data_IF_070156940026
#
_entry.id   IF_070156940026
#
_cell.length_a   1.000
_cell.length_b   1.000
_cell.length_c   1.000
_cell.angle_alpha   90.00
_cell.angle_beta   90.00
_cell.angle_gamma   90.00
#
_symmetry.space_group_name_H-M   'P 1'
#
loop_
_entity.id
_entity.type
_entity.pdbx_description
1 polymer ?
#
# COMPACT_ATOMS: atom_id res chain seq x y z
N UNK A 1 -31.06 11.32 -3.81
CA UNK A 1 -30.16 10.42 -3.92
C UNK A 1 -29.86 11.94 -4.69
N UNK A 2 -28.18 11.96 -3.74
CA UNK A 2 -27.30 12.99 -4.33
C UNK A 2 -26.44 12.23 -5.67
N UNK A 3 -26.18 12.70 -7.02
CA UNK A 3 -25.34 11.98 -8.22
C UNK A 3 -24.23 13.10 -8.12
N UNK A 4 -22.81 12.55 -8.09
CA UNK A 4 -21.77 13.72 -8.39
C UNK A 4 -20.69 12.71 -9.30
N UNK A 5 -20.31 13.26 -10.40
CA UNK A 5 -20.26 12.27 -11.24
C UNK A 5 -18.06 13.11 -11.30
N UNK A 6 -16.90 12.47 -10.96
CA UNK A 6 -15.98 13.24 -10.40
C UNK A 6 -14.94 12.69 -11.10
N UNK A 7 -14.17 13.43 -12.34
CA UNK A 7 -13.21 12.94 -13.23
C UNK A 7 -12.31 12.53 -12.58
N UNK A 8 -11.82 11.46 -12.85
CA UNK A 8 -10.08 11.15 -12.94
C UNK A 8 -8.83 12.33 -13.12
N UNK A 9 -7.87 12.86 -11.78
CA UNK A 9 -7.05 13.47 -12.32
C UNK A 9 -6.30 13.51 -13.24
N UNK A 10 -6.24 14.97 -14.13
CA UNK A 10 -5.49 15.02 -15.22
C UNK A 10 -4.12 13.90 -15.89
N UNK A 11 -3.71 14.00 -14.49
CA UNK A 11 -1.85 13.53 -14.44
C UNK A 11 -2.23 12.06 -14.61
N UNK A 12 -3.43 11.47 -15.03
CA UNK A 12 -3.82 9.97 -14.48
C UNK A 12 -4.53 9.65 -15.98
N UNK A 13 -5.13 10.68 -16.84
CA UNK A 13 -5.46 10.23 -18.28
C UNK A 13 -4.45 9.06 -19.22
N UNK A 14 -3.81 9.28 -18.88
CA UNK A 14 -2.75 8.08 -19.49
C UNK A 14 -3.55 6.33 -19.11
N UNK A 15 -4.01 6.28 -18.11
CA UNK A 15 -4.67 4.91 -17.50
C UNK A 15 -6.28 4.56 -17.92
N UNK A 16 -6.72 5.95 -18.87
CA UNK A 16 -7.61 5.64 -19.57
C UNK A 16 -9.32 5.14 -18.33
N UNK A 17 -8.71 5.46 -17.51
CA UNK A 17 -9.82 5.19 -15.91
C UNK A 17 -10.70 6.08 -15.98
N UNK A 18 -12.27 5.30 -15.92
CA UNK A 18 -13.30 5.86 -15.81
C UNK A 18 -13.88 6.73 -14.34
N UNK A 19 -14.57 7.81 -14.85
CA UNK A 19 -15.23 8.78 -13.83
C UNK A 19 -15.44 8.05 -12.36
N UNK A 20 -15.66 8.58 -11.57
CA UNK A 20 -16.13 8.56 -10.57
C UNK A 20 -17.58 8.44 -9.75
N UNK A 21 -18.66 7.31 -10.12
CA UNK A 21 -19.91 8.28 -9.27
C UNK A 21 -20.02 7.46 -8.11
N UNK A 22 -20.02 8.78 -7.30
CA UNK A 22 -20.46 9.08 -5.67
C UNK A 22 -22.06 9.01 -5.57
N UNK A 23 -22.42 8.44 -5.34
CA UNK A 23 -24.05 8.40 -4.55
C UNK A 23 -24.08 8.73 -3.31
N UNK A 24 -24.75 9.75 -2.51
CA UNK A 24 -25.29 9.93 -1.46
C UNK A 24 -26.58 10.40 -0.88
N UNK A 25 -26.92 9.53 -0.43
CA UNK A 25 -28.34 9.44 0.31
C UNK A 25 -28.66 10.85 0.98
N UNK A 26 -29.35 11.81 0.43
CA UNK A 26 -30.49 12.70 0.84
C UNK A 26 -31.48 12.73 1.45
N UNK A 27 -32.09 13.66 2.35
CA UNK A 27 -32.51 14.20 3.23
C UNK A 27 -32.98 12.38 4.22
N UNK A 28 -32.13 12.06 4.92
CA UNK A 28 -32.04 10.95 5.59
C UNK A 28 -32.30 11.36 7.16
N UNK A 29 -32.99 10.82 7.97
CA UNK A 29 -32.95 11.37 9.57
C UNK A 29 -31.87 10.04 10.02
N UNK A 30 -31.39 9.40 9.59
CA UNK A 30 -30.70 8.05 10.40
C UNK A 30 -29.98 6.93 9.17
N UNK A 31 -28.65 6.69 9.70
CA UNK A 31 -27.99 5.81 8.67
C UNK A 31 -28.66 4.55 8.43
N UNK A 32 -29.34 4.24 8.85
CA UNK A 32 -30.58 3.13 8.46
C UNK A 32 -31.84 3.51 7.44
N UNK A 33 -32.02 4.74 7.53
CA UNK A 33 -32.80 5.26 6.18
C UNK A 33 -31.48 5.67 4.82
N UNK A 34 -30.60 5.92 5.10
CA UNK A 34 -29.46 6.09 3.96
C UNK A 34 -29.36 4.73 3.69
N UNK A 35 -28.85 3.71 4.43
CA UNK A 35 -28.50 2.44 3.86
C UNK A 35 -29.74 1.99 2.76
N UNK A 36 -31.12 1.82 3.67
CA UNK A 36 -32.18 1.20 3.22
C UNK A 36 -32.37 2.21 1.24
N UNK A 37 -31.84 3.55 1.63
CA UNK A 37 -32.38 4.19 0.05
C UNK A 37 -30.83 3.52 -0.95
N UNK A 38 -29.78 3.38 -0.27
CA UNK A 38 -28.58 2.95 -1.48
C UNK A 38 -29.02 1.46 -1.59
N UNK A 39 -29.57 0.66 -0.97
CA UNK A 39 -29.92 -0.93 -1.57
C UNK A 39 -31.27 -0.82 -2.49
N UNK A 40 -32.12 -0.01 -2.49
CA UNK A 40 -33.30 0.08 -3.30
C UNK A 40 -32.61 0.73 -4.98
N UNK A 41 -31.37 1.32 -4.64
CA UNK A 41 -30.38 2.15 -6.10
C UNK A 41 -29.65 0.59 -6.08
N UNK A 42 -29.15 -0.12 -5.95
CA UNK A 42 -28.45 -1.16 -5.86
C UNK A 42 -29.40 -2.09 -6.57
N UNK A 43 -30.54 -2.89 -6.15
CA UNK A 43 -31.57 -3.38 -6.81
C UNK A 43 -32.31 -3.00 -8.14
N UNK A 44 -32.32 -2.11 -8.09
CA UNK A 44 -32.89 -1.42 -9.65
C UNK A 44 -31.62 -1.75 -10.32
N UNK A 45 -30.37 -1.54 -10.43
CA UNK A 45 -29.29 -1.15 -11.03
C UNK A 45 -28.34 -2.78 -11.34
N UNK A 46 -29.57 -4.25 -10.99
CA UNK A 46 -28.93 -4.92 -10.41
C UNK A 46 -27.50 -5.32 -9.68
N UNK A 47 -26.96 -4.94 -9.17
CA UNK A 47 -25.88 -4.67 -8.14
C UNK A 47 -25.84 -5.58 -7.36
N UNK A 48 -25.43 -6.59 -7.24
CA UNK A 48 -25.10 -6.98 -5.97
C UNK A 48 -23.88 -7.06 -4.52
N UNK A 49 -24.42 -7.18 -3.63
CA UNK A 49 -23.61 -7.06 -2.85
C UNK A 49 -23.33 -8.27 -1.72
N UNK A 50 -22.32 -8.77 -1.13
CA UNK A 50 -22.43 -10.07 0.25
C UNK A 50 -22.89 -9.02 1.26
N UNK A 51 -23.93 -9.36 2.23
CA UNK A 51 -24.61 -8.80 3.15
C UNK A 51 -23.78 -9.79 4.28
N UNK A 52 -23.90 -8.93 5.18
CA UNK A 52 -23.70 -9.47 7.05
C UNK A 52 -24.77 -9.66 7.99
N UNK A 53 -25.15 -9.89 8.09
CA UNK A 53 -26.39 -10.71 8.59
C UNK A 53 -26.35 -10.25 10.24
N UNK A 54 -26.20 -9.09 10.57
CA UNK A 54 -26.66 -8.50 11.53
C UNK A 54 -28.12 -7.67 11.83
N UNK A 55 -28.74 -7.72 13.32
CA UNK A 55 -29.46 -6.74 12.94
C UNK A 55 -30.61 -6.17 12.26
N UNK A 56 -29.69 -5.24 11.54
CA UNK A 56 -29.66 -4.60 10.38
C UNK A 56 -28.86 -5.00 9.22
N UNK A 57 -29.08 -5.78 8.23
CA UNK A 57 -27.92 -6.15 6.96
C UNK A 57 -27.02 -5.43 6.51
N UNK A 58 -26.04 -5.38 6.85
CA UNK A 58 -24.85 -4.21 5.98
C UNK A 58 -24.15 -4.81 5.26
N UNK A 59 -23.38 -4.28 3.81
CA UNK A 59 -22.44 -4.43 3.27
C UNK A 59 -21.27 -5.19 3.62
N UNK A 60 -21.25 -5.89 3.24
CA UNK A 60 -19.39 -6.56 3.81
C UNK A 60 -18.71 -5.69 2.97
N UNK A 61 -17.50 -5.12 3.71
CA UNK A 61 -16.20 -4.08 3.38
C UNK A 61 -15.43 -4.51 2.67
N UNK A 62 -15.55 -4.76 1.83
CA UNK A 62 -14.52 -6.04 1.09
C UNK A 62 -13.09 -5.39 1.19
N UNK A 63 -13.08 -4.48 1.29
CA UNK A 63 -11.52 -3.36 1.84
C UNK A 63 -10.88 -4.11 2.89
N UNK A 64 -11.64 -4.48 4.05
CA UNK A 64 -10.57 -5.12 4.96
C UNK A 64 -10.65 -6.37 4.91
N UNK A 65 -11.53 -7.40 3.97
CA UNK A 65 -11.47 -8.36 3.69
C UNK A 65 -9.89 -8.63 2.84
N UNK A 66 -9.72 -7.85 1.81
CA UNK A 66 -8.18 -7.85 0.95
C UNK A 66 -7.03 -7.30 1.98
N UNK A 67 -7.81 -6.68 2.54
CA UNK A 67 -6.29 -5.82 3.90
C UNK A 67 -6.14 -7.45 4.67
N UNK A 68 -7.23 -8.45 5.17
CA UNK A 68 -7.38 -9.60 6.21
C UNK A 68 -6.56 -10.59 5.94
N UNK A 69 -6.67 -10.56 4.25
CA UNK A 69 -6.08 -11.70 3.16
C UNK A 69 -4.94 -11.84 3.39
N UNK A 70 -4.42 -10.32 3.25
CA UNK A 70 -2.91 -10.25 3.39
C UNK A 70 -2.43 -10.62 3.98
N UNK A 71 -0.83 -11.07 3.80
CA UNK A 71 0.23 -11.59 4.81
C UNK A 71 0.58 -10.42 6.05
N UNK A 72 1.46 -11.05 6.98
CA UNK A 72 2.35 -9.26 8.03
C UNK A 72 3.50 -9.84 7.56
N UNK A 73 4.41 -8.81 7.85
CA UNK A 73 5.46 -8.50 7.69
C UNK A 73 6.33 -9.74 8.57
N UNK A 74 5.77 -10.18 9.58
CA UNK A 74 5.87 -10.89 10.59
C UNK A 74 6.23 -12.50 10.27
N UNK A 75 5.10 -12.65 9.30
CA UNK A 75 4.40 -14.12 8.80
C UNK A 75 5.51 -14.17 7.30
N UNK A 76 5.86 -13.28 6.59
CA UNK A 76 6.48 -13.23 5.28
C UNK A 76 7.55 -13.51 5.62
N UNK A 77 8.48 -12.88 7.05
CA UNK A 77 9.67 -12.64 7.32
C UNK A 77 9.87 -14.46 8.10
N UNK A 78 9.00 -14.88 8.76
CA UNK A 78 8.99 -16.61 8.90
C UNK A 78 9.44 -17.66 7.73
N UNK A 79 8.31 -17.45 6.32
CA UNK A 79 7.95 -18.14 5.58
C UNK A 79 9.49 -17.75 4.61
N UNK A 80 10.20 -16.58 4.33
CA UNK A 80 11.58 -16.09 4.38
C UNK A 80 12.44 -17.02 4.30
N UNK A 81 12.77 -17.05 5.19
CA UNK A 81 13.80 -17.32 6.91
C UNK A 81 13.72 -19.01 6.59
N UNK A 82 12.53 -19.25 6.39
CA UNK A 82 12.71 -21.06 6.45
C UNK A 82 12.71 -21.40 5.18
N UNK A 83 12.37 -21.27 3.77
CA UNK A 83 11.74 -21.55 3.05
C UNK A 83 12.71 -20.68 1.43
N UNK A 84 13.38 -19.73 1.68
CA UNK A 84 14.00 -19.33 0.83
C UNK A 84 15.78 -18.83 1.02
N UNK A 85 16.15 -19.70 1.51
CA UNK A 85 17.84 -19.27 2.38
C UNK A 85 18.44 -19.84 0.38
N UNK A 86 19.28 -18.77 0.46
CA UNK A 86 20.58 -19.06 -0.73
C UNK A 86 21.78 -19.30 -0.36
N UNK A 87 22.80 -20.17 -0.45
CA UNK A 87 23.60 -20.67 -0.04
C UNK A 87 25.36 -19.76 -0.58
N UNK A 88 25.06 -19.29 -1.45
CA UNK A 88 26.38 -18.64 -2.56
C UNK A 88 25.26 -17.46 -3.35
N UNK A 89 25.11 -16.51 -3.58
CA UNK A 89 24.19 -15.55 -4.59
C UNK A 89 25.53 -15.02 -4.96
N UNK A 90 25.91 -15.53 -6.19
CA UNK A 90 27.06 -15.24 -6.65
C UNK A 90 27.01 -14.21 -8.07
N UNK A 91 26.61 -12.72 -7.76
CA UNK A 91 26.28 -11.53 -8.18
C UNK A 91 27.16 -10.39 -8.28
N UNK A 92 28.21 -10.57 -7.74
CA UNK A 92 28.55 -9.24 -7.21
C UNK A 92 29.29 -8.53 -7.92
N UNK A 93 29.11 -8.73 -9.38
CA UNK A 93 29.50 -7.53 -10.77
C UNK A 93 28.26 -6.29 -11.06
N UNK A 94 27.19 -6.99 -10.94
CA UNK A 94 26.27 -6.19 -11.97
C UNK A 94 24.70 -5.97 -10.29
N UNK A 95 25.19 -5.00 -9.21
CA UNK A 95 24.07 -4.78 -7.91
C UNK A 95 23.41 -3.66 -7.82
N UNK A 96 22.41 -3.39 -7.66
CA UNK A 96 22.18 -2.18 -6.68
C UNK A 96 21.92 -2.52 -5.26
N UNK A 97 22.15 -1.84 -4.55
CA UNK A 97 21.18 -1.80 -2.99
C UNK A 97 19.90 -1.11 -2.97
N UNK A 98 19.22 -1.52 -1.83
CA UNK A 98 18.05 -0.65 -1.49
C UNK A 98 18.50 0.79 -1.10
N UNK A 99 18.58 1.72 -1.13
CA UNK A 99 18.82 2.73 -0.39
C UNK A 99 17.42 2.72 1.07
N UNK A 100 17.85 3.43 1.57
CA UNK A 100 16.78 3.45 2.44
C UNK A 100 15.81 5.24 3.36
N UNK A 101 17.26 6.01 2.93
CA UNK A 101 17.22 7.44 2.84
C UNK A 101 16.61 7.59 1.70
N UNK A 102 17.00 7.05 0.71
CA UNK A 102 16.12 7.99 -1.39
C UNK A 102 14.54 6.60 -0.80
N UNK A 103 15.22 5.74 -0.66
CA UNK A 103 13.80 4.47 -0.52
C UNK A 103 13.90 3.68 -2.05
N UNK A 104 14.88 3.93 -2.82
CA UNK A 104 14.74 3.25 -3.97
C UNK A 104 16.21 2.26 -4.09
N UNK A 105 16.12 1.32 -4.89
CA UNK A 105 17.05 0.90 -5.78
C UNK A 105 18.26 1.75 -6.07
N UNK A 106 19.77 1.86 -5.65
CA UNK A 106 21.09 2.78 -6.26
C UNK A 106 21.88 1.85 -6.69
N UNK A 107 22.82 2.23 -7.80
CA UNK A 107 24.00 1.54 -7.72
C UNK A 107 25.05 1.99 -6.59
N UNK A 108 25.19 -0.17 -6.44
CA UNK A 108 26.33 0.23 -5.30
C UNK A 108 27.71 -0.56 -5.77
N UNK A 109 28.72 -0.12 -5.81
CA UNK A 109 29.93 -0.50 -5.95
C UNK A 109 30.37 -0.74 -4.49
N UNK A 110 30.36 -0.80 -3.23
CA UNK A 110 31.12 -1.05 -2.17
C UNK A 110 30.79 -2.42 -1.58
N UNK A 111 31.59 -3.05 -0.79
CA UNK A 111 31.00 -4.73 -0.45
C UNK A 111 30.29 -4.46 0.49
N UNK A 112 29.33 -5.61 0.23
CA UNK A 112 27.71 -6.02 0.53
C UNK A 112 28.12 -6.13 2.29
N UNK A 113 26.97 -5.47 2.65
CA UNK A 113 26.48 -5.38 3.98
C UNK A 113 25.93 -6.23 4.09
N UNK A 114 26.68 -8.13 4.53
CA UNK A 114 25.61 -9.13 5.07
C UNK A 114 25.15 -8.85 6.47
N UNK A 115 25.11 -7.89 7.01
CA UNK A 115 24.23 -7.52 8.42
C UNK A 115 23.05 -7.54 8.06
N UNK A 116 22.79 -6.62 7.25
CA UNK A 116 21.05 -5.95 7.20
C UNK A 116 21.48 -5.51 5.71
N UNK A 117 21.11 -5.57 4.57
CA UNK A 117 20.94 -4.82 3.13
C UNK A 117 19.79 -5.60 2.38
N UNK A 118 19.82 -5.44 1.14
CA UNK A 118 18.43 -5.81 0.32
C UNK A 118 18.89 -5.03 -1.06
N UNK A 119 19.08 -6.41 -1.88
CA UNK A 119 20.09 -6.19 -3.24
C UNK A 119 19.12 -6.62 -4.68
N UNK A 120 19.40 -5.50 -5.58
CA UNK A 120 18.48 -6.29 -6.67
C UNK A 120 19.79 -6.48 -7.77
N UNK A 121 19.26 -7.67 -8.04
CA UNK A 121 20.20 -8.27 -9.38
C UNK A 121 19.38 -8.48 -10.59
N UNK A 122 20.37 -8.00 -11.77
CA UNK A 122 19.21 -8.90 -13.11
C UNK A 122 20.21 -10.04 -13.61
N UNK A 123 19.59 -10.89 -13.53
CA UNK A 123 19.94 -12.40 -13.74
C UNK A 123 19.20 -12.65 -14.60
N UNK A 124 19.65 -13.47 -15.71
CA UNK A 124 19.02 -14.33 -17.15
C UNK A 124 17.48 -13.51 -17.53
N UNK A 125 17.83 -12.42 -17.89
CA UNK A 125 16.19 -11.57 -18.03
C UNK A 125 15.37 -11.48 -17.29
N UNK A 126 15.82 -11.74 -15.23
CA UNK A 126 14.82 -11.32 -14.74
C UNK A 126 15.45 -10.76 -13.53
N UNK A 127 14.52 -9.78 -12.89
CA UNK A 127 14.95 -8.89 -11.45
C UNK A 127 15.23 -9.95 -10.36
N UNK A 128 16.23 -10.52 -9.47
CA UNK A 128 16.32 -11.26 -8.19
C UNK A 128 16.31 -10.08 -7.13
N UNK A 129 15.44 -10.34 -5.43
CA UNK A 129 15.69 -9.53 -4.90
C UNK A 129 16.60 -10.36 -3.62
N UNK A 130 17.36 -10.35 -3.43
CA UNK A 130 18.01 -10.40 -2.57
C UNK A 130 18.31 -9.82 -0.65
N UNK A 131 17.35 -10.46 0.28
CA UNK A 131 17.96 -10.00 1.40
C UNK A 131 19.06 -10.63 2.10
N UNK A 132 20.06 -9.78 2.74
CA UNK A 132 21.22 -9.98 3.67
C UNK A 132 20.80 -9.96 5.13
N UNK A 133 21.04 -11.20 6.14
CA UNK A 133 20.07 -10.86 7.11
C UNK A 133 21.40 -11.63 8.15
N UNK A 134 22.48 -11.49 9.03
CA UNK A 134 22.48 -11.85 9.95
C UNK A 134 24.08 -13.08 8.78
N UNK A 135 24.69 -12.28 7.83
CA UNK A 135 25.74 -13.29 6.77
C UNK A 135 24.43 -14.57 6.12
N UNK A 136 23.25 -14.38 6.40
CA UNK A 136 22.56 -15.28 5.25
C UNK A 136 21.85 -14.53 4.32
N UNK A 137 21.72 -15.32 3.18
CA UNK A 137 21.28 -14.26 2.07
C UNK A 137 19.61 -14.86 1.92
N UNK A 138 18.69 -14.29 1.17
CA UNK A 138 17.47 -15.36 1.40
C UNK A 138 16.64 -14.37 0.05
N UNK A 139 16.35 -14.94 -0.63
CA UNK A 139 15.87 -14.83 -1.84
C UNK A 139 14.11 -14.01 -1.18
N UNK A 140 13.79 -12.44 -1.32
CA UNK A 140 12.47 -12.29 -1.41
C UNK A 140 11.75 -11.72 -2.73
N UNK A 141 10.49 -11.23 -2.36
CA UNK A 141 9.47 -10.56 -3.16
C UNK A 141 10.22 -9.26 -3.14
N UNK A 142 10.02 -8.72 -4.41
CA UNK A 142 10.62 -7.01 -4.39
C UNK A 142 10.29 -5.77 -3.63
N UNK A 143 8.83 -5.74 -3.00
CA UNK A 143 7.90 -4.79 -2.23
C UNK A 143 7.72 -5.29 -1.32
N UNK A 144 7.72 -6.94 -0.99
CA UNK A 144 7.64 -7.13 0.50
C UNK A 144 8.93 -7.13 1.17
N UNK A 145 10.14 -7.50 0.53
CA UNK A 145 11.70 -7.41 0.78
C UNK A 145 12.23 -6.26 1.25
N UNK A 146 11.39 -4.82 0.47
CA UNK A 146 11.69 -3.02 1.05
C UNK A 146 11.15 -3.22 2.26
N UNK A 147 9.79 -3.55 2.54
CA UNK A 147 9.11 -3.29 3.89
C UNK A 147 10.01 -4.27 4.97
N UNK A 148 10.10 -5.35 4.36
CA UNK A 148 11.15 -6.19 5.51
C UNK A 148 12.17 -5.27 5.70
N UNK A 149 12.92 -4.83 4.94
CA UNK A 149 14.31 -3.99 5.51
C UNK A 149 14.30 -2.84 6.27
N UNK A 150 13.01 -1.75 5.75
CA UNK A 150 12.45 -0.73 6.41
C UNK A 150 11.92 -1.28 8.14
N UNK A 151 11.18 -2.95 8.06
CA UNK A 151 11.03 -2.89 9.40
C UNK A 151 12.47 -3.36 10.37
N UNK A 152 13.44 -4.49 10.09
CA UNK A 152 14.49 -4.59 10.65
C UNK A 152 15.23 -3.30 10.77
N UNK A 153 15.00 -1.95 10.05
CA UNK A 153 15.65 -1.04 10.73
C UNK A 153 14.67 -0.10 11.30
N UNK A 154 13.77 -0.27 12.02
CA UNK A 154 12.79 0.30 12.33
C UNK A 154 12.60 1.71 11.82
N UNK A 155 12.81 1.95 9.90
CA UNK A 155 12.39 3.02 9.61
C UNK A 155 11.04 3.75 8.70
N UNK A 156 10.64 4.40 9.66
CA UNK A 156 9.47 4.66 9.45
C UNK A 156 8.69 5.15 8.36
N UNK A 157 8.29 5.20 7.13
CA UNK A 157 8.15 5.77 6.05
C UNK A 157 6.86 6.27 5.44
N UNK A 158 5.54 5.67 6.25
CA UNK A 158 4.01 5.91 5.51
C UNK A 158 3.67 6.73 6.84
N UNK A 159 3.05 7.98 5.77
CA UNK A 159 2.61 8.99 6.42
C UNK A 159 1.18 9.20 6.44
N UNK A 160 0.29 10.02 6.85
CA UNK A 160 -0.96 10.23 7.48
C UNK A 160 -1.49 12.09 7.52
N UNK A 161 -2.54 12.38 6.49
CA UNK A 161 -2.39 13.55 6.72
C UNK A 161 -4.34 13.78 7.61
N UNK A 162 -4.17 14.37 8.81
CA UNK A 162 -5.92 14.18 9.46
C UNK A 162 -6.88 14.93 9.18
N UNK A 163 -6.14 15.95 8.63
CA UNK A 163 -6.92 16.93 8.02
C UNK A 163 -7.93 17.19 7.12
N UNK A 164 -7.30 16.42 5.80
CA UNK A 164 -7.48 16.07 4.40
C UNK A 164 -7.52 14.64 4.60
N UNK A 165 -7.80 13.20 5.29
CA UNK A 165 -7.63 12.09 5.56
C UNK A 165 -6.71 11.64 4.31
N UNK A 166 -5.83 11.74 4.23
CA UNK A 166 -4.69 11.16 2.67
C UNK A 166 -3.47 10.37 3.34
N UNK A 167 -3.34 9.55 2.98
CA UNK A 167 -2.60 8.09 3.32
C UNK A 167 -1.12 8.76 2.09
N UNK A 168 0.11 9.05 2.62
CA UNK A 168 0.87 9.35 1.56
C UNK A 168 2.30 7.87 1.93
N UNK A 169 2.23 7.45 0.29
CA UNK A 169 3.20 6.00 0.50
C UNK A 169 4.46 6.64 -0.25
N UNK A 170 5.59 6.01 -0.09
CA UNK A 170 6.49 6.90 -0.95
C UNK A 170 6.26 5.57 -2.16
N UNK A 171 6.78 6.64 -3.53
CA UNK A 171 6.80 6.08 -4.82
C UNK A 171 7.61 4.52 -5.28
N UNK A 172 8.47 4.49 -4.49
CA UNK A 172 9.60 3.49 -5.22
C UNK A 172 9.19 2.20 -3.84
N UNK A 173 8.09 2.17 -2.74
CA UNK A 173 8.12 1.24 -1.46
C UNK A 173 6.47 1.06 -1.89
N UNK A 174 6.27 0.54 -2.93
CA UNK A 174 5.10 -0.31 -3.55
C UNK A 174 4.23 -0.89 -2.18
N UNK A 175 2.96 -0.71 -1.99
CA UNK A 175 2.13 -1.91 -1.17
C UNK A 175 2.19 -3.37 -2.01
N UNK A 176 2.22 -4.07 -1.33
CA UNK A 176 1.77 -5.08 -2.20
C UNK A 176 0.01 -5.10 -2.81
N UNK A 177 0.19 -5.71 -4.12
CA UNK A 177 -0.74 -5.20 -5.12
C UNK A 177 -2.38 -5.25 -4.26
N UNK A 178 -2.75 -6.10 -3.25
CA UNK A 178 -4.36 -6.64 -2.83
C UNK A 178 -4.42 -5.46 -1.61
N UNK A 179 -3.13 -5.21 -1.39
CA UNK A 179 -3.24 -3.98 -0.27
C UNK A 179 -3.50 -2.58 -1.17
N UNK A 180 -2.73 -2.39 -2.12
CA UNK A 180 -3.15 -1.21 -2.48
C UNK A 180 -4.50 -1.10 -3.22
N UNK A 181 -4.58 -2.03 -3.61
CA UNK A 181 -6.44 -2.18 -4.23
C UNK A 181 -7.35 -1.69 -3.27
N UNK A 182 -7.31 -2.68 -1.93
CA UNK A 182 -8.06 -2.05 -0.99
C UNK A 182 -8.01 -0.88 -0.40
N UNK A 183 -6.84 -0.20 -0.56
CA UNK A 183 -7.19 1.70 0.04
C UNK A 183 -7.65 2.39 -1.14
N UNK A 184 -6.63 1.93 -2.35
CA UNK A 184 -7.68 2.34 -3.63
C UNK A 184 -9.78 2.28 -3.82
N UNK A 185 -9.87 1.01 -3.18
CA UNK A 185 -11.62 0.97 -3.33
C UNK A 185 -12.10 1.65 -1.71
N UNK A 186 -11.63 2.43 -1.10
CA UNK A 186 -12.12 3.16 -0.37
C UNK A 186 -12.26 4.47 -1.20
N UNK A 187 -11.99 5.04 -1.88
CA UNK A 187 -12.51 6.21 -2.36
C UNK A 187 -12.96 6.04 -3.68
N UNK A 188 -12.43 4.79 -4.60
CA UNK A 188 -12.69 4.80 -6.05
C UNK A 188 -11.68 5.39 -6.47
N UNK A 189 -10.56 6.20 -6.11
CA UNK A 189 -9.94 6.97 -7.13
C UNK A 189 -8.13 6.14 -6.93
N UNK A 190 -7.81 6.32 -7.75
CA UNK A 190 -6.41 5.67 -8.32
C UNK A 190 -5.53 6.98 -7.25
N UNK A 191 -4.08 6.61 -6.48
CA UNK A 191 -3.61 7.59 -6.16
C UNK A 191 -2.69 8.78 -7.14
N UNK A 192 -2.64 9.71 -6.94
CA UNK A 192 -1.99 10.54 -7.23
C UNK A 192 -0.53 11.01 -6.82
N UNK A 193 0.43 11.29 -7.71
CA UNK A 193 1.83 11.47 -7.14
C UNK A 193 2.53 13.00 -6.87
N UNK A 194 2.96 13.51 -5.65
CA UNK A 194 3.44 14.78 -5.40
C UNK A 194 4.61 14.59 -4.68
N UNK A 195 5.86 15.93 -5.41
CA UNK A 195 6.78 15.76 -4.36
C UNK A 195 6.54 16.13 -2.92
N UNK A 196 7.34 15.81 -1.92
CA UNK A 196 7.33 15.98 -0.77
C UNK A 196 9.18 16.19 0.00
N UNK A 197 8.98 17.49 1.00
CA UNK A 197 10.39 17.19 1.52
C UNK A 197 9.99 16.88 2.86
N UNK A 198 10.75 15.57 3.21
CA UNK A 198 10.80 14.95 4.52
C UNK A 198 12.30 14.84 4.80
N UNK A 199 12.42 15.34 5.82
CA UNK A 199 13.90 15.76 6.65
C UNK A 199 14.58 15.96 5.94
N UNK A 200 14.32 16.82 5.14
CA UNK A 200 15.39 17.44 4.19
C UNK A 200 15.64 16.70 2.53
N UNK A 201 15.18 15.70 2.70
CA UNK A 201 14.74 14.70 1.44
C UNK A 201 13.87 15.09 0.79
N UNK A 202 13.86 15.44 -0.52
CA UNK A 202 12.62 15.79 -1.60
C UNK A 202 12.26 14.51 -2.09
N UNK A 203 11.02 13.23 -1.92
CA UNK A 203 11.06 12.33 -2.10
C UNK A 203 9.42 12.38 -2.85
N UNK A 204 9.22 11.72 -3.77
CA UNK A 204 8.11 11.30 -4.49
C UNK A 204 7.21 10.35 -3.58
N UNK A 205 5.94 10.78 -3.35
CA UNK A 205 4.65 9.84 -2.44
C UNK A 205 3.50 9.85 -3.54
N UNK A 206 2.52 9.01 -3.13
CA UNK A 206 1.79 8.01 -3.70
C UNK A 206 0.99 8.80 -2.62
N UNK A 207 -0.37 9.75 -3.07
CA UNK A 207 -1.32 9.87 -2.41
C UNK A 207 -2.37 9.40 -2.35
N UNK A 208 -2.95 8.19 -1.20
CA UNK A 208 -4.35 7.44 -1.38
C UNK A 208 -5.49 9.07 -0.34
N UNK A 209 -6.39 9.27 -1.28
CA UNK A 209 -7.72 10.25 -0.83
C UNK A 209 -8.51 9.31 0.25
N UNK A 210 -9.18 9.93 1.22
CA UNK A 210 -10.10 9.45 1.54
C UNK A 210 -10.05 7.89 2.70
N UNK A 211 -8.71 7.81 2.85
CA UNK A 211 -8.34 6.52 4.02
C UNK A 211 -8.61 6.63 5.36
N UNK A 212 -10.01 6.29 5.85
CA UNK A 212 -10.57 6.48 6.82
C UNK A 212 -9.05 5.67 8.44
N UNK A 213 -8.69 6.80 9.16
CA UNK A 213 -7.64 7.02 10.05
C UNK A 213 -7.54 5.32 10.64
N UNK A 214 -8.19 4.66 11.21
CA UNK A 214 -8.56 3.33 11.51
C UNK A 214 -8.47 2.71 10.89
N UNK A 215 -8.54 2.31 9.44
CA UNK A 215 -8.25 1.30 8.56
C UNK A 215 -6.99 1.35 8.56
N UNK A 216 -6.15 2.86 7.91
CA UNK A 216 -4.35 2.77 7.59
C UNK A 216 -4.10 2.37 9.34
N UNK A 217 -4.39 2.87 9.95
CA UNK A 217 -3.46 2.21 11.24
C UNK A 217 -3.66 1.04 11.28
N UNK A 218 -4.64 -0.01 11.33
CA UNK A 218 -4.92 -1.17 11.71
C UNK A 218 -4.08 -2.38 9.82
N UNK A 219 -3.92 -1.09 8.92
CA UNK A 219 -3.19 -1.56 8.04
C UNK A 219 -1.60 -1.81 8.35
N UNK A 220 -1.13 -0.59 8.34
CA UNK A 220 0.07 -0.52 8.69
C UNK A 220 1.14 -1.36 9.66
N UNK A 221 -0.21 -0.98 10.59
CA UNK A 221 0.81 -2.84 11.88
C UNK A 221 1.13 -4.19 11.31
N UNK A 222 0.49 -4.39 10.44
CA UNK A 222 0.72 -5.88 9.62
C UNK A 222 2.59 -5.35 9.05
N UNK A 223 2.66 -4.27 8.69
CA UNK A 223 3.86 -3.48 8.02
C UNK A 223 5.52 -3.52 9.18
N UNK A 224 4.44 -3.62 10.14
CA UNK A 224 5.52 -3.16 11.76
C UNK A 224 5.70 -1.58 11.04
N UNK A 225 5.02 -1.21 10.41
CA UNK A 225 4.98 0.29 10.24
C UNK A 225 4.35 1.31 11.08
N UNK A 226 4.44 2.53 11.63
CA UNK A 226 3.48 3.03 12.42
C UNK A 226 3.50 4.61 11.86
N UNK A 227 2.44 4.86 11.63
CA UNK A 227 2.14 6.13 10.15
C UNK A 227 2.70 7.29 11.13
N UNK A 228 3.21 7.72 10.55
CA UNK A 228 3.73 9.11 10.72
C UNK A 228 2.52 10.20 11.05
N UNK A 229 2.08 10.67 11.44
CA UNK A 229 0.96 12.18 11.18
C UNK A 229 1.66 13.13 11.32
N UNK A 230 1.14 14.46 10.06
CA UNK A 230 1.64 15.16 9.56
C UNK A 230 0.16 16.17 9.00
N UNK A 231 0.24 17.60 9.30
CA UNK A 231 -0.90 18.44 9.05
C UNK A 231 -0.79 18.92 8.01
N UNK A 232 0.37 18.86 7.10
CA UNK A 232 0.62 19.50 6.30
C UNK A 232 1.84 18.96 4.70
N UNK A 233 1.76 18.29 3.74
CA UNK A 233 3.10 18.08 2.95
C UNK A 233 3.63 18.95 2.17
#
# INVERSE_FOLDING_TARGET
MNIEIIPQDKQLEIYYLPDIIRLTPANCNSCTDAWKKLQRVAEKMNIEFRITEKPIPQPQIVQFGLQDFSETIEGYKKYVLTNKFLEKPNYEWARKVFDTNLLRFVKDTEEIDKKLSLQEYYVCYQYTHILWLDNKSYEVDRNWGKFLLLSEKNKKVIYYNEITNELAIPKYVQLPRLIAESIMLLSGQVPYYKSVNIDGINLVYQFYQNVPKLFAENLFKKFNQNIQFKNDW
#
